data_IF_662052224815
#
_entry.id   IF_662052224815
#
_cell.length_a   1.000
_cell.length_b   1.000
_cell.length_c   1.000
_cell.angle_alpha   90.00
_cell.angle_beta   90.00
_cell.angle_gamma   90.00
#
_symmetry.space_group_name_H-M   'P 1'
#
loop_
_entity.id
_entity.type
_entity.pdbx_description
1 polymer ?
#
# COMPACT_ATOMS: atom_id res chain seq x y z
N UNK A 1 -14.07 -21.99 -9.67
CA UNK A 1 -13.26 -20.72 -8.77
C UNK A 1 -13.32 -19.81 -9.94
N UNK A 2 -13.27 -18.59 -9.90
CA UNK A 2 -13.30 -17.58 -11.03
C UNK A 2 -11.72 -16.92 -10.84
N UNK A 3 -11.26 -16.63 -11.79
CA UNK A 3 -9.36 -16.06 -11.67
C UNK A 3 -9.61 -14.86 -11.91
N UNK A 4 -8.61 -13.89 -11.43
CA UNK A 4 -8.74 -12.79 -11.33
C UNK A 4 -8.53 -12.48 -13.09
N UNK A 5 -9.22 -11.50 -13.25
CA UNK A 5 -9.20 -10.97 -15.08
C UNK A 5 -7.92 -9.89 -14.62
N UNK A 6 -6.90 -10.14 -14.72
CA UNK A 6 -5.42 -9.21 -15.37
C UNK A 6 -5.94 -8.50 -16.11
N UNK A 7 -6.48 -7.70 -16.88
CA UNK A 7 -6.80 -6.42 -17.88
C UNK A 7 -7.49 -5.79 -17.25
N UNK A 8 -8.81 -6.56 -16.64
CA UNK A 8 -9.91 -5.40 -15.90
C UNK A 8 -9.19 -4.92 -14.56
N UNK A 9 -8.32 -5.43 -13.78
CA UNK A 9 -7.71 -5.36 -12.71
C UNK A 9 -7.13 -4.11 -12.69
N UNK A 10 -5.87 -4.59 -14.08
CA UNK A 10 -4.79 -3.55 -14.35
C UNK A 10 -5.56 -2.25 -14.88
N UNK A 11 -6.57 -2.42 -15.54
CA UNK A 11 -7.14 -1.30 -16.15
C UNK A 11 -7.93 -0.09 -14.83
N UNK A 12 -8.32 -1.23 -13.92
CA UNK A 12 -9.15 -0.54 -12.94
C UNK A 12 -7.80 0.21 -11.49
N UNK A 13 -6.87 -0.52 -11.60
CA UNK A 13 -5.69 0.19 -11.13
C UNK A 13 -4.95 1.51 -11.72
N UNK A 14 -4.94 0.94 -12.98
CA UNK A 14 -4.54 2.18 -14.19
C UNK A 14 -5.71 3.69 -13.56
N UNK A 15 -6.54 3.67 -13.47
CA UNK A 15 -8.00 4.68 -13.53
C UNK A 15 -7.81 5.37 -12.16
N UNK A 16 -7.65 4.30 -11.11
CA UNK A 16 -7.32 5.15 -9.77
C UNK A 16 -6.15 5.68 -9.65
N UNK A 17 -5.08 5.58 -10.20
CA UNK A 17 -3.74 6.06 -10.11
C UNK A 17 -3.60 7.33 -11.02
N UNK A 18 -4.50 7.98 -11.72
CA UNK A 18 -4.95 9.00 -12.85
C UNK A 18 -5.50 10.09 -11.65
N UNK A 19 -6.29 9.63 -10.65
CA UNK A 19 -7.11 10.42 -10.03
C UNK A 19 -6.12 11.09 -9.08
N UNK A 20 -6.87 12.44 -8.89
CA UNK A 20 -5.82 13.59 -7.98
C UNK A 20 -6.08 13.47 -6.60
N UNK A 21 -7.21 13.27 -6.10
CA UNK A 21 -7.75 13.50 -4.32
C UNK A 21 -7.91 12.02 -4.19
N UNK A 22 -8.13 10.82 -4.83
CA UNK A 22 -7.05 9.56 -4.16
C UNK A 22 -6.24 9.09 -3.68
N UNK A 23 -5.67 9.02 -2.58
CA UNK A 23 -4.34 8.64 -2.11
C UNK A 23 -4.74 6.81 -2.07
N UNK A 24 -5.54 6.43 -1.55
CA UNK A 24 -5.86 5.08 -0.85
C UNK A 24 -6.63 4.15 -1.91
N UNK A 25 -6.43 2.97 -2.25
CA UNK A 25 -7.35 1.71 -2.74
C UNK A 25 -7.11 0.89 -2.13
N UNK A 26 -8.21 -0.02 -1.81
CA UNK A 26 -8.99 -0.75 -1.14
C UNK A 26 -9.27 -2.14 -2.23
N UNK A 27 -8.41 -2.93 -2.62
CA UNK A 27 -8.67 -4.28 -3.44
C UNK A 27 -9.09 -5.72 -2.80
N UNK A 28 -10.38 -5.75 -2.53
CA UNK A 28 -10.95 -6.85 -1.57
C UNK A 28 -10.91 -8.40 -3.17
N UNK A 29 -10.32 -9.08 -2.32
CA UNK A 29 -10.82 -10.64 -3.82
C UNK A 29 -10.65 -11.17 -2.78
N UNK A 30 -11.62 -12.66 -2.82
CA UNK A 30 -11.31 -13.91 -2.56
C UNK A 30 -10.01 -14.69 -2.05
N UNK A 31 -9.72 -15.22 -1.13
CA UNK A 31 -8.76 -15.99 -0.99
C UNK A 31 -8.61 -16.89 -2.07
N UNK A 32 -7.60 -17.73 -2.76
CA UNK A 32 -7.16 -18.60 -3.75
C UNK A 32 -7.95 -18.25 -4.98
N UNK A 33 -7.51 -16.88 -5.34
CA UNK A 33 -7.85 -16.59 -7.06
C UNK A 33 -6.79 -15.75 -7.69
N UNK A 34 -5.61 -15.97 -6.78
CA UNK A 34 -3.94 -15.25 -7.41
C UNK A 34 -3.81 -14.16 -7.15
N UNK A 35 -4.27 -13.29 -6.17
CA UNK A 35 -4.18 -11.93 -6.00
C UNK A 35 -2.75 -11.83 -5.49
N UNK A 36 -1.73 -12.26 -4.70
CA UNK A 36 -0.57 -12.18 -4.70
C UNK A 36 0.51 -12.61 -5.59
N UNK A 37 0.12 -13.23 -6.46
CA UNK A 37 0.40 -13.54 -7.98
C UNK A 37 1.01 -12.18 -8.95
N UNK A 38 -0.71 -11.81 -8.85
CA UNK A 38 -1.02 -10.83 -9.61
C UNK A 38 -0.38 -9.48 -9.32
N UNK A 39 -0.44 -9.14 -7.71
CA UNK A 39 0.28 -7.78 -7.03
C UNK A 39 1.75 -8.32 -7.59
N UNK A 40 2.22 -9.26 -7.23
CA UNK A 40 3.80 -9.33 -7.52
C UNK A 40 4.48 -8.89 -9.20
N UNK A 41 3.38 -9.65 -9.92
CA UNK A 41 3.83 -9.58 -11.46
C UNK A 41 3.65 -7.66 -11.67
N UNK A 42 2.40 -7.03 -11.02
CA UNK A 42 2.22 -5.75 -11.34
C UNK A 42 3.18 -5.16 -11.42
N UNK A 43 3.88 -4.62 -9.97
CA UNK A 43 5.42 -4.66 -9.59
C UNK A 43 6.99 -5.25 -10.41
N UNK A 44 6.31 -6.21 -11.27
CA UNK A 44 7.81 -6.18 -11.88
C UNK A 44 7.40 -5.92 -13.24
N UNK A 45 6.09 -5.40 -13.79
CA UNK A 45 5.85 -4.37 -14.67
C UNK A 45 6.10 -3.12 -14.71
N UNK A 46 5.71 -2.77 -13.90
CA UNK A 46 6.07 -1.14 -13.10
C UNK A 46 6.79 -0.80 -11.77
N UNK A 47 8.35 -0.19 -13.00
CA UNK A 47 9.22 -0.06 -12.36
C UNK A 47 8.53 0.63 -10.77
N UNK A 48 7.87 2.00 -10.60
CA UNK A 48 7.20 2.90 -10.06
C UNK A 48 7.02 2.17 -8.79
N UNK A 49 6.26 0.91 -8.47
CA UNK A 49 5.57 0.04 -7.88
C UNK A 49 6.28 -0.58 -7.06
N UNK A 50 5.97 -0.48 -5.38
CA UNK A 50 6.67 -1.90 -4.87
C UNK A 50 5.83 -2.13 -4.28
N UNK A 51 5.99 -3.79 -3.79
CA UNK A 51 5.71 -4.61 -3.06
C UNK A 51 5.75 -5.04 -1.90
N UNK A 52 4.79 -5.03 -0.84
CA UNK A 52 5.30 -5.52 0.41
C UNK A 52 4.01 -6.36 0.90
N UNK A 53 4.66 -7.30 1.87
CA UNK A 53 3.17 -8.73 2.05
C UNK A 53 3.42 -8.12 3.85
N UNK A 54 2.52 -7.55 4.15
CA UNK A 54 1.88 -6.66 5.28
C UNK A 54 1.44 -7.90 6.34
N UNK A 55 1.69 -8.55 6.82
CA UNK A 55 0.70 -9.71 7.87
C UNK A 55 0.08 -8.87 9.15
N UNK A 56 -0.51 -9.06 9.21
CA UNK A 56 -1.34 -8.33 10.68
C UNK A 56 -0.69 -8.54 12.40
N UNK A 57 0.00 -9.68 11.83
CA UNK A 57 1.23 -9.20 13.15
C UNK A 57 2.72 -7.83 13.37
N UNK A 58 2.52 -7.60 11.99
CA UNK A 58 3.23 -6.20 11.98
C UNK A 58 2.68 -5.18 11.88
N UNK A 59 1.50 -4.94 11.35
CA UNK A 59 0.45 -3.94 11.35
C UNK A 59 -0.23 -3.58 12.50
N UNK A 60 0.71 -3.83 13.77
CA UNK A 60 0.34 -2.99 15.21
C UNK A 60 0.57 -1.64 15.65
N UNK A 61 1.69 -1.27 14.57
CA UNK A 61 2.23 0.16 15.57
C UNK A 61 2.43 0.80 13.94
N UNK A 62 2.92 1.94 14.13
CA UNK A 62 3.17 3.11 12.62
C UNK A 62 4.89 2.73 12.98
N UNK A 63 5.21 2.47 13.75
CA UNK A 63 6.91 2.37 14.29
C UNK A 63 6.98 0.83 13.13
N UNK A 64 6.48 -0.10 13.91
CA UNK A 64 6.62 -1.55 13.07
C UNK A 64 6.45 -1.76 11.25
N UNK A 65 5.54 -0.95 11.03
CA UNK A 65 5.18 -0.55 9.45
C UNK A 65 6.57 0.03 8.91
N UNK A 66 6.70 1.02 9.28
CA UNK A 66 7.95 1.32 9.44
C UNK A 66 9.01 1.26 8.78
N UNK A 67 9.06 0.66 9.79
CA UNK A 67 10.41 -0.81 9.89
C UNK A 67 10.90 -1.54 8.85
N UNK A 68 9.52 -2.28 8.42
CA UNK A 68 9.01 -3.16 7.88
C UNK A 68 9.23 -3.00 6.01
N UNK A 69 8.55 -1.53 6.03
CA UNK A 69 9.10 -0.73 4.70
C UNK A 69 10.02 -0.40 4.37
N UNK A 70 11.21 -0.02 5.37
CA UNK A 70 12.26 0.40 5.31
C UNK A 70 13.35 -0.91 5.07
N UNK A 71 12.71 -2.13 5.84
CA UNK A 71 13.60 -3.63 5.47
C UNK A 71 13.11 -4.36 4.31
N UNK A 72 12.00 -3.79 3.88
CA UNK A 72 11.75 -4.50 2.10
C UNK A 72 12.14 -3.84 1.35
N UNK A 73 12.45 -2.43 1.57
CA UNK A 73 12.73 -1.55 0.64
C UNK A 73 15.07 -1.69 0.75
N UNK A 74 15.33 -2.84 1.10
CA UNK A 74 16.54 -2.92 1.80
C UNK A 74 17.47 -1.85 2.33
N UNK A 75 16.82 -0.90 3.24
CA UNK A 75 17.21 0.71 3.90
C UNK A 75 18.55 -0.36 5.13
N UNK A 76 19.71 -0.39 5.62
CA UNK A 76 20.68 -0.69 6.08
C UNK A 76 19.81 -0.59 7.74
N UNK A 77 19.86 -1.37 8.57
CA UNK A 77 19.41 -1.55 9.94
C UNK A 77 20.01 -0.13 10.77
N UNK A 78 18.82 0.56 10.88
CA UNK A 78 18.91 2.03 11.48
C UNK A 78 18.01 1.89 13.38
N UNK A 79 19.69 1.72 14.09
CA UNK A 79 18.99 1.86 15.35
C UNK A 79 18.26 2.99 16.14
N UNK A 80 16.84 2.39 16.90
CA UNK A 80 16.18 3.27 18.03
C UNK A 80 16.17 4.74 17.25
N UNK A 81 15.30 5.29 16.54
CA UNK A 81 15.02 6.17 15.60
C UNK A 81 13.78 6.91 16.01
N UNK A 82 12.85 8.05 16.78
CA UNK A 82 11.70 8.07 16.81
C UNK A 82 10.77 7.82 15.15
N UNK A 83 9.64 7.69 15.24
CA UNK A 83 8.69 7.40 14.12
C UNK A 83 8.79 8.33 12.66
N UNK A 84 9.01 9.66 13.58
CA UNK A 84 9.56 11.06 12.27
C UNK A 84 10.75 10.99 11.63
N UNK A 85 11.68 10.28 12.45
CA UNK A 85 12.91 10.07 11.59
C UNK A 85 13.08 8.86 10.89
N UNK A 86 12.38 7.80 11.00
CA UNK A 86 12.00 6.87 9.71
C UNK A 86 11.03 7.49 8.73
N UNK A 87 10.10 8.41 9.08
CA UNK A 87 8.82 8.47 8.05
C UNK A 87 9.98 9.80 7.33
N UNK A 88 11.17 10.47 7.42
CA UNK A 88 12.13 10.96 7.28
C UNK A 88 13.00 10.17 5.86
N UNK A 89 13.74 9.03 6.20
CA UNK A 89 14.24 7.91 6.00
C UNK A 89 13.66 7.19 4.54
N UNK A 90 12.47 7.10 5.01
CA UNK A 90 11.28 6.50 4.33
C UNK A 90 11.15 6.85 2.91
N UNK A 91 11.17 8.34 3.19
CA UNK A 91 10.60 9.43 2.10
C UNK A 91 11.99 9.63 0.95
N UNK A 92 13.17 10.07 1.84
CA UNK A 92 14.17 9.78 0.82
C UNK A 92 14.57 8.37 0.43
N UNK A 93 14.31 7.51 0.46
CA UNK A 93 14.55 6.40 -0.23
C UNK A 93 13.70 5.64 -1.04
N UNK A 94 12.11 6.24 -1.06
CA UNK A 94 11.14 6.37 -1.81
C UNK A 94 11.30 7.22 -2.89
N UNK A 95 11.54 8.43 -2.55
CA UNK A 95 11.81 9.63 -3.86
C UNK A 95 13.24 8.97 -4.51
N UNK A 96 14.37 8.81 -3.73
CA UNK A 96 15.93 8.17 -4.66
C UNK A 96 15.35 7.21 -6.11
N UNK A 97 13.97 5.92 -5.29
CA UNK A 97 13.72 4.93 -5.79
C UNK A 97 12.77 5.12 -7.21
N UNK A 98 12.25 6.41 -7.11
CA UNK A 98 11.26 6.89 -7.95
C UNK A 98 9.80 6.14 -7.88
N UNK A 99 9.56 5.65 -6.59
CA UNK A 99 8.10 5.10 -6.24
C UNK A 99 7.11 6.19 -6.18
N UNK A 100 6.11 5.56 -6.86
CA UNK A 100 4.72 6.30 -7.00
C UNK A 100 3.60 5.64 -6.37
N UNK A 101 3.82 4.26 -5.98
CA UNK A 101 2.68 3.38 -5.78
C UNK A 101 3.44 2.54 -5.07
N UNK A 102 2.60 2.36 -3.84
CA UNK A 102 2.79 1.01 -2.64
C UNK A 102 2.31 0.25 -2.60
N UNK A 103 2.01 -1.00 -3.00
CA UNK A 103 1.09 -2.04 -2.89
C UNK A 103 1.59 -3.12 -1.88
N UNK A 104 0.24 -3.13 -0.59
CA UNK A 104 0.28 -3.39 0.81
C UNK A 104 -0.46 -4.93 0.76
N UNK A 105 0.22 -5.94 0.78
CA UNK A 105 -0.97 -7.27 0.38
C UNK A 105 -1.21 -7.98 2.04
N UNK A 106 -1.99 -8.86 1.88
CA UNK A 106 -2.53 -9.58 3.18
C UNK A 106 -2.97 -8.98 4.12
N UNK A 107 -3.40 -7.54 4.06
CA UNK A 107 -4.12 -6.47 5.06
C UNK A 107 -5.71 -6.45 5.52
N UNK A 108 -6.15 -6.83 6.49
CA UNK A 108 -6.88 -7.04 7.22
C UNK A 108 -7.45 -5.89 8.12
N UNK A 109 -7.13 -5.30 8.74
CA UNK A 109 -7.31 -4.47 9.61
C UNK A 109 -6.36 -3.63 9.68
N UNK A 110 -6.22 -1.76 9.49
CA UNK A 110 -5.28 -0.95 9.52
C UNK A 110 -5.80 0.13 10.93
N UNK A 111 -5.16 0.61 11.49
CA UNK A 111 -5.82 1.71 12.42
C UNK A 111 -5.56 3.23 12.02
N UNK A 112 -6.12 3.93 12.15
CA UNK A 112 -5.93 5.46 11.70
C UNK A 112 -5.07 6.07 11.84
N UNK A 113 -4.41 5.91 12.68
CA UNK A 113 -3.03 6.15 13.29
C UNK A 113 -1.88 6.14 11.82
N UNK A 114 -1.96 4.61 10.89
CA UNK A 114 -1.26 3.92 10.65
C UNK A 114 -1.84 4.92 9.09
N UNK A 115 -3.15 4.78 8.76
CA UNK A 115 -3.23 5.99 7.43
C UNK A 115 -3.20 7.42 7.59
N UNK A 116 -3.31 7.87 8.83
CA UNK A 116 -2.97 9.22 8.74
C UNK A 116 -1.27 9.83 8.70
N UNK A 117 -0.77 8.16 8.92
CA UNK A 117 0.98 8.31 8.75
C UNK A 117 1.11 8.36 7.20
N UNK A 118 0.50 7.01 6.48
CA UNK A 118 0.83 7.24 5.30
C UNK A 118 0.10 8.08 3.95
N UNK A 119 -1.00 8.48 4.55
CA UNK A 119 -1.30 10.35 4.11
C UNK A 119 -0.74 11.20 4.19
N UNK A 120 0.08 11.24 5.04
CA UNK A 120 1.43 12.22 5.22
C UNK A 120 2.17 12.03 4.35
N UNK A 121 2.52 10.53 4.41
CA UNK A 121 3.42 10.77 3.40
C UNK A 121 3.40 10.64 2.01
N UNK A 122 1.91 10.40 1.78
CA UNK A 122 1.51 10.78 0.67
C UNK A 122 1.54 11.99 -0.34
N UNK A 123 1.27 12.94 0.82
CA UNK A 123 0.98 14.48 0.35
C UNK A 123 2.27 15.16 0.49
N UNK A 124 3.49 14.35 0.97
CA UNK A 124 4.81 15.01 1.01
C UNK A 124 5.44 14.46 -0.51
N UNK A 125 5.18 13.21 -1.28
CA UNK A 125 5.84 12.59 -2.08
C UNK A 125 4.56 12.13 -3.54
N UNK A 126 3.82 12.72 -3.62
CA UNK A 126 2.76 11.90 -4.70
C UNK A 126 2.42 10.57 -4.56
N UNK A 127 2.15 9.90 -3.76
CA UNK A 127 2.33 8.43 -3.32
C UNK A 127 1.06 7.54 -3.07
N UNK A 128 0.68 7.23 -4.13
CA UNK A 128 -0.28 6.13 -4.25
C UNK A 128 -0.49 4.96 -3.56
N UNK A 129 -1.16 4.64 -2.19
CA UNK A 129 -0.93 2.89 -2.01
C UNK A 129 -2.60 1.78 -2.66
N UNK A 130 -2.00 0.75 -2.31
CA UNK A 130 -3.39 -0.01 -3.25
C UNK A 130 -2.51 -1.17 -1.53
N UNK A 131 -3.73 -1.20 -0.89
CA UNK A 131 -4.40 -2.21 0.34
C UNK A 131 -5.22 -3.20 -0.78
N UNK A 132 -4.35 -4.23 -0.17
CA UNK A 132 -5.24 -5.78 -1.08
C UNK A 132 -5.24 -7.06 0.01
N UNK A 133 -6.74 -7.16 0.33
CA UNK A 133 -7.21 -8.12 1.54
C UNK A 133 -8.28 -9.06 0.89
N UNK A 134 -8.60 -10.06 1.82
CA UNK A 134 -9.68 -10.58 1.73
C UNK A 134 -11.02 -9.53 2.05
N UNK A 135 -10.91 -9.10 3.04
CA UNK A 135 -11.66 -8.02 3.76
C UNK A 135 -11.62 -6.47 2.89
N UNK A 136 -12.87 -5.60 3.12
CA UNK A 136 -12.41 -4.11 3.12
C UNK A 136 -12.70 -3.46 4.71
N UNK A 137 -11.33 -2.75 5.10
CA UNK A 137 -11.72 -2.27 6.64
C UNK A 137 -12.36 -1.55 6.61
N UNK A 138 -13.25 -0.91 7.87
CA UNK A 138 -14.24 -0.15 7.97
C UNK A 138 -13.41 0.94 8.02
N UNK A 139 -14.13 1.48 7.14
CA UNK A 139 -12.87 3.01 7.13
C UNK A 139 -13.62 4.48 7.57
N UNK A 140 -12.89 5.18 8.47
CA UNK A 140 -13.11 6.12 9.14
C UNK A 140 -13.96 7.40 8.09
N UNK A 141 -14.55 8.30 8.36
CA UNK A 141 -14.76 9.23 7.21
C UNK A 141 -13.73 9.65 6.75
N UNK A 142 -13.01 10.28 6.61
CA UNK A 142 -11.89 11.50 6.77
C UNK A 142 -10.65 10.43 5.66
N UNK A 143 -10.67 8.84 5.89
CA UNK A 143 -10.11 7.92 5.16
C UNK A 143 -10.85 7.66 3.92
N UNK A 144 -12.26 7.56 4.07
CA UNK A 144 -13.09 7.28 3.00
C UNK A 144 -13.13 8.36 2.15
N UNK A 145 -12.98 9.42 2.08
CA UNK A 145 -12.84 10.21 1.21
C UNK A 145 -11.72 10.52 -0.09
N UNK A 146 -10.47 10.17 0.82
CA UNK A 146 -9.39 9.84 -0.18
C UNK A 146 -9.38 8.70 -0.36
N UNK A 147 -10.53 7.34 -0.50
CA UNK A 147 -10.37 6.44 -0.62
C UNK A 147 -11.10 5.90 -1.97
N UNK A 148 -10.27 4.74 -2.06
CA UNK A 148 -11.49 3.79 -3.79
C UNK A 148 -11.40 3.08 -3.42
N UNK A 149 -12.65 2.31 -3.60
CA UNK A 149 -12.91 0.60 -3.04
C UNK A 149 -12.57 -0.38 -4.87
N UNK A 150 -12.00 -0.91 -5.10
CA UNK A 150 -12.15 -1.88 -5.80
C UNK A 150 -12.71 -3.25 -5.41
N UNK A 151 -13.94 -3.40 -6.18
CA UNK A 151 -14.04 -4.87 -6.06
C UNK A 151 -14.27 -5.59 -7.37
N UNK A 152 -13.08 -6.75 -6.79
CA UNK A 152 -13.04 -7.40 -8.32
C UNK A 152 -13.65 -8.74 -7.95
N UNK A 153 -15.13 -8.33 -8.18
CA UNK A 153 -16.06 -9.98 -8.47
C UNK A 153 -16.48 -10.14 -10.12
#
# INVERSE_FOLDING_TARGET
>A
MELLNYEKVSTELSLFLREQDKVFCFFSIASGTGKTYFLRRYCQEHKSAFYMHLPQSIAKSPRMILLGLLYSLEVPFIKSASVDSYLDILRLELIKKQLSVIIIDDIQVIDVEIFELFKRLADEIDLKFIFAGTEIPDLYEHVAEHSEILSAV
#
